data_IF_373016170862
#
_entry.id   IF_373016170862
#
_cell.length_a   1.000
_cell.length_b   1.000
_cell.length_c   1.000
_cell.angle_alpha   90.00
_cell.angle_beta   90.00
_cell.angle_gamma   90.00
#
_symmetry.space_group_name_H-M   'P 1'
#
loop_
_entity.id
_entity.type
_entity.pdbx_description
1 polymer ?
#
# COMPACT_ATOMS: atom_id res chain seq x y z
N UNK A 1 -19.63 -1.57 -2.67
CA UNK A 1 -18.83 -2.94 -3.20
C UNK A 1 -17.35 -2.33 -3.59
N UNK A 2 -16.98 -2.02 -4.43
CA UNK A 2 -15.61 -1.96 -4.59
C UNK A 2 -14.47 -1.23 -3.30
N UNK A 3 -15.22 0.26 -3.21
CA UNK A 3 -14.70 0.93 -1.88
C UNK A 3 -15.08 0.07 -0.45
N UNK A 4 -15.89 -0.77 -0.07
CA UNK A 4 -16.26 -1.67 1.35
C UNK A 4 -15.34 -2.42 1.48
N UNK A 5 -14.69 -3.03 -0.18
CA UNK A 5 -13.88 -4.02 0.02
C UNK A 5 -12.12 -3.64 0.28
N UNK A 6 -12.18 -2.64 -0.35
CA UNK A 6 -10.80 -1.51 0.03
C UNK A 6 -10.90 -1.19 1.08
N UNK A 7 -11.77 -0.48 2.17
CA UNK A 7 -11.67 -0.14 3.51
C UNK A 7 -11.49 -1.41 4.23
N UNK A 8 -12.14 -2.37 3.88
CA UNK A 8 -11.76 -3.35 4.89
C UNK A 8 -11.23 -4.38 4.77
N UNK A 9 -10.23 -4.13 3.62
CA UNK A 9 -8.60 -4.93 3.13
C UNK A 9 -8.09 -4.10 4.15
N UNK A 10 -8.07 -2.72 3.59
CA UNK A 10 -7.04 -1.76 3.75
C UNK A 10 -7.23 -1.60 5.56
N UNK A 11 -8.17 -2.25 6.88
CA UNK A 11 -8.49 -2.19 8.11
C UNK A 11 -7.78 -3.57 8.35
N UNK A 12 -7.87 -4.38 7.65
CA UNK A 12 -7.47 -5.79 8.05
C UNK A 12 -5.64 -5.68 7.74
N UNK A 13 -4.95 -5.11 7.18
CA UNK A 13 -3.68 -4.62 7.23
C UNK A 13 -3.56 -3.85 8.41
N UNK A 14 -3.90 -2.67 8.78
CA UNK A 14 -4.24 -1.73 9.62
C UNK A 14 -4.04 -2.65 10.86
N UNK A 15 -4.93 -3.32 11.11
CA UNK A 15 -4.78 -4.50 12.26
C UNK A 15 -3.58 -5.34 12.53
N UNK A 16 -2.94 -5.46 11.50
CA UNK A 16 -1.41 -6.44 11.65
C UNK A 16 -0.74 -5.38 12.92
N UNK A 17 -0.63 -4.52 13.02
CA UNK A 17 0.09 -3.41 13.91
C UNK A 17 0.10 -4.16 15.14
N UNK A 18 -0.96 -4.95 15.88
CA UNK A 18 -0.80 -5.72 16.74
C UNK A 18 0.22 -6.52 17.13
N UNK A 19 0.86 -6.64 15.80
CA UNK A 19 1.85 -7.85 15.82
C UNK A 19 3.38 -7.14 15.34
N UNK A 20 3.54 -5.94 15.52
CA UNK A 20 4.71 -5.18 15.23
C UNK A 20 4.98 -4.88 16.39
N UNK A 21 6.42 -4.89 16.13
CA UNK A 21 7.64 -4.38 16.89
C UNK A 21 8.41 -2.85 16.33
N UNK A 22 8.86 -1.74 16.53
CA UNK A 22 9.27 -1.09 15.87
C UNK A 22 10.62 -1.44 16.29
N UNK A 23 11.35 -1.40 14.55
CA UNK A 23 12.65 -1.61 14.60
C UNK A 23 13.16 -3.47 14.52
N UNK A 24 12.50 -4.12 14.42
CA UNK A 24 12.10 -5.48 14.40
C UNK A 24 12.02 -6.27 13.40
N UNK A 25 12.17 -7.23 12.75
CA UNK A 25 11.64 -8.33 12.03
C UNK A 25 10.16 -8.34 11.76
N UNK A 26 9.44 -7.71 10.99
CA UNK A 26 7.69 -7.52 10.73
C UNK A 26 7.35 -8.90 10.71
N UNK A 27 7.72 -9.93 10.81
CA UNK A 27 6.70 -11.28 11.39
C UNK A 27 4.90 -11.30 10.40
N UNK A 28 4.36 -11.21 11.54
CA UNK A 28 3.07 -11.29 11.16
C UNK A 28 2.48 -9.71 10.88
N UNK A 29 3.30 -8.65 11.46
CA UNK A 29 2.80 -7.02 11.17
C UNK A 29 3.49 -6.87 9.80
N UNK A 30 3.89 -7.87 9.01
CA UNK A 30 4.54 -6.93 7.59
C UNK A 30 3.48 -5.98 6.53
N UNK A 31 2.49 -6.73 6.46
CA UNK A 31 1.28 -5.57 6.26
C UNK A 31 1.17 -4.22 6.47
N UNK A 32 1.33 -4.23 7.88
CA UNK A 32 1.44 -2.42 8.84
C UNK A 32 2.70 -2.17 8.41
N UNK A 33 3.43 -2.76 8.58
CA UNK A 33 4.68 -2.22 8.51
C UNK A 33 5.40 -1.76 6.96
N UNK A 34 4.31 -2.15 5.92
CA UNK A 34 4.59 -1.94 4.84
C UNK A 34 3.86 -0.63 4.15
N UNK A 35 2.40 -0.46 5.08
CA UNK A 35 1.53 0.86 5.13
C UNK A 35 2.28 1.98 5.51
N UNK A 36 3.02 1.91 6.46
CA UNK A 36 4.34 2.91 7.00
C UNK A 36 5.58 3.41 6.75
N UNK A 37 5.61 2.51 6.09
CA UNK A 37 6.91 2.84 5.49
C UNK A 37 6.81 3.95 4.48
N UNK A 38 8.18 5.13 5.11
CA UNK A 38 8.20 6.22 5.13
C UNK A 38 8.81 6.67 3.61
N UNK A 39 9.66 5.85 3.06
CA UNK A 39 10.05 6.23 1.69
C UNK A 39 9.50 5.69 0.66
N UNK A 40 8.56 4.89 0.79
CA UNK A 40 7.09 4.50 0.13
C UNK A 40 6.37 5.62 -0.56
N UNK A 41 6.35 6.44 -1.55
CA UNK A 41 5.70 7.54 -2.05
C UNK A 41 4.63 7.11 -2.78
N UNK A 42 4.30 6.09 -3.10
CA UNK A 42 3.19 5.54 -4.40
C UNK A 42 3.05 4.32 -4.13
N UNK A 43 1.47 3.99 -4.47
CA UNK A 43 0.98 2.63 -4.28
C UNK A 43 -0.23 2.00 -5.29
N UNK A 44 -0.28 1.46 -5.85
CA UNK A 44 -0.60 0.55 -7.23
C UNK A 44 -1.39 -0.78 -6.46
N UNK A 45 -2.77 -0.72 -6.55
CA UNK A 45 -3.41 -1.91 -6.57
C UNK A 45 -4.49 -2.27 -7.62
N UNK A 46 -4.65 -3.77 -7.52
CA UNK A 46 -5.55 -4.64 -8.19
C UNK A 46 -6.49 -4.88 -7.71
N UNK A 47 -7.68 -5.44 -8.13
CA UNK A 47 -8.67 -6.40 -7.71
C UNK A 47 -9.08 -7.31 -8.94
N UNK A 48 -9.72 -8.77 -8.42
CA UNK A 48 -9.50 -9.52 -9.54
C UNK A 48 -10.29 -10.42 -8.63
N UNK A 49 -11.57 -11.33 -9.08
CA UNK A 49 -12.71 -12.22 -8.55
C UNK A 49 -12.15 -13.40 -9.15
N UNK A 50 -11.45 -14.67 -8.54
CA UNK A 50 -10.56 -15.90 -8.59
C UNK A 50 -11.91 -16.62 -8.52
N UNK A 51 -12.04 -18.04 -9.21
CA UNK A 51 -12.39 -19.02 -9.39
C UNK A 51 -11.21 -19.97 -8.91
N UNK A 52 -11.57 -20.77 -8.13
CA UNK A 52 -11.05 -21.98 -7.26
C UNK A 52 -9.86 -22.44 -8.30
N UNK A 53 -8.64 -21.52 -9.15
CA UNK A 53 -7.57 -22.36 -9.58
C UNK A 53 -6.27 -22.37 -8.55
N UNK A 54 -6.09 -22.29 -7.53
CA UNK A 54 -4.72 -22.10 -6.52
C UNK A 54 -5.11 -23.13 -5.24
N UNK A 55 -4.35 -24.19 -5.60
CA UNK A 55 -3.56 -24.90 -5.07
C UNK A 55 -2.78 -24.62 -3.87
N UNK A 56 -2.60 -24.09 -3.20
CA UNK A 56 -1.54 -24.14 -2.13
C UNK A 56 -2.28 -24.39 -0.62
N UNK A 57 -1.13 -25.58 -0.38
CA UNK A 57 -1.24 -26.51 0.87
C UNK A 57 -1.73 -26.24 1.69
N UNK A 58 -2.95 -26.95 2.15
CA UNK A 58 -3.83 -27.45 3.09
C UNK A 58 -4.31 -25.73 3.80
N UNK A 59 -4.71 -24.81 3.06
CA UNK A 59 -5.99 -24.00 3.49
C UNK A 59 -6.97 -23.98 2.67
N UNK A 60 -8.18 -24.23 3.09
CA UNK A 60 -9.54 -24.23 2.60
C UNK A 60 -9.41 -22.55 1.50
N UNK A 61 -8.99 -22.28 0.38
CA UNK A 61 -9.66 -21.55 -0.11
C UNK A 61 -10.88 -21.37 -0.60
N UNK A 62 -11.92 -20.33 -0.40
CA UNK A 62 -13.32 -20.66 -0.57
C UNK A 62 -13.39 -20.84 -2.61
N UNK A 63 -14.27 -21.50 -3.04
CA UNK A 63 -14.33 -21.81 -4.70
C UNK A 63 -14.53 -20.81 -5.07
N UNK A 64 -14.86 -19.38 -4.80
CA UNK A 64 -14.59 -18.07 -5.36
C UNK A 64 -14.84 -17.09 -4.21
N UNK A 65 -13.18 -16.59 -4.60
CA UNK A 65 -13.02 -15.26 -3.93
C UNK A 65 -12.40 -13.57 -4.77
N UNK A 66 -12.32 -13.01 -3.57
CA UNK A 66 -11.71 -11.36 -4.52
C UNK A 66 -10.67 -11.58 -3.64
N UNK A 67 -9.48 -11.03 -4.76
CA UNK A 67 -7.84 -11.07 -4.37
C UNK A 67 -7.63 -9.52 -4.48
N UNK A 68 -7.26 -8.96 -3.39
CA UNK A 68 -6.53 -7.52 -3.56
C UNK A 68 -5.35 -7.49 -3.31
N UNK A 69 -4.39 -7.18 -4.54
CA UNK A 69 -2.89 -6.95 -4.09
C UNK A 69 -2.78 -5.57 -4.25
N UNK A 70 -1.64 -4.75 -4.00
CA UNK A 70 -1.10 -3.33 -3.93
C UNK A 70 0.19 -3.62 -3.88
N UNK A 71 0.83 -2.47 -4.67
CA UNK A 71 2.32 -2.49 -4.73
C UNK A 71 2.70 -1.02 -4.17
N UNK A 72 3.86 -1.43 -3.86
CA UNK A 72 4.34 0.39 -3.16
C UNK A 72 5.92 0.38 -3.65
N UNK A 73 5.96 1.99 -3.95
CA UNK A 73 7.82 2.23 -4.76
C UNK A 73 7.77 3.60 -4.27
N UNK A 74 8.71 3.89 -3.89
CA UNK A 74 9.99 2.32 -3.79
C UNK A 74 10.15 1.51 -2.46
N UNK A 75 10.07 0.22 -3.07
CA UNK A 75 10.50 -1.02 -2.25
C UNK A 75 11.12 -0.61 -1.88
N UNK A 76 10.82 -1.32 -0.42
CA UNK A 76 12.08 -1.20 1.01
C UNK A 76 11.62 -2.40 1.60
N UNK A 77 12.83 -3.31 1.78
CA UNK A 77 12.74 -4.85 2.71
C UNK A 77 12.25 -4.13 4.18
N UNK A 78 11.50 -4.93 4.64
CA UNK A 78 11.19 -4.83 6.05
C UNK A 78 11.33 -6.27 6.98
N UNK A 79 12.67 -6.51 6.41
CA UNK A 79 13.32 -7.75 7.33
C UNK A 79 14.16 -7.18 8.43
N UNK A 80 14.74 -5.92 8.39
CA UNK A 80 15.62 -5.36 9.28
C UNK A 80 16.06 -4.03 9.53
N UNK A 81 14.83 -3.29 8.39
CA UNK A 81 14.93 -1.62 8.73
C UNK A 81 13.75 -1.12 9.58
N UNK A 82 13.61 0.15 10.44
CA UNK A 82 12.79 0.65 10.86
C UNK A 82 11.71 1.27 9.62
N UNK A 83 10.64 0.75 9.14
CA UNK A 83 9.78 1.84 8.43
C UNK A 83 10.22 2.87 8.31
N UNK A 84 9.92 3.53 8.76
CA UNK A 84 10.33 5.14 9.49
C UNK A 84 11.40 5.80 10.30
N UNK A 85 12.12 6.74 10.40
CA UNK A 85 12.57 7.30 11.35
C UNK A 85 11.99 8.02 12.36
N UNK A 86 12.46 7.47 13.34
CA UNK A 86 11.94 8.39 14.56
C UNK A 86 12.05 9.85 14.83
N UNK A 87 11.33 10.75 15.34
CA UNK A 87 12.14 12.03 15.68
C UNK A 87 11.58 12.34 17.41
N UNK A 88 12.31 12.94 18.27
CA UNK A 88 11.55 12.91 19.59
C UNK A 88 11.39 14.32 19.18
N UNK A 89 11.32 15.33 18.51
CA UNK A 89 11.10 16.57 19.00
C UNK A 89 9.38 17.38 17.70
N UNK A 90 10.03 16.55 16.79
CA UNK A 90 8.62 17.11 15.97
C UNK A 90 8.09 16.11 14.87
N UNK A 91 7.20 15.47 13.98
CA UNK A 91 7.37 15.51 12.70
C UNK A 91 7.97 16.07 11.56
N UNK A 92 8.02 15.63 10.00
CA UNK A 92 8.49 16.37 9.65
C UNK A 92 9.60 17.12 9.68
N UNK A 93 10.73 16.80 10.91
CA UNK A 93 12.01 17.17 10.75
C UNK A 93 13.08 16.79 9.73
N UNK A 94 12.75 15.72 9.09
CA UNK A 94 13.40 14.88 7.93
C UNK A 94 13.11 15.01 6.23
N UNK A 95 11.28 15.83 6.05
CA UNK A 95 11.29 15.96 4.89
C UNK A 95 12.21 16.30 4.54
N UNK A 96 12.42 15.52 2.67
CA UNK A 96 12.94 16.32 1.52
C UNK A 96 12.79 17.44 1.60
N UNK A 97 13.48 18.21 0.66
CA UNK A 97 13.68 19.39 0.51
C UNK A 97 12.45 20.30 -0.41
N UNK A 98 11.86 19.44 -1.15
CA UNK A 98 11.11 19.22 -2.34
C UNK A 98 9.35 19.46 -1.42
N UNK A 99 9.43 18.96 -0.19
CA UNK A 99 7.65 18.58 0.57
C UNK A 99 7.72 19.62 1.73
N UNK A 100 6.48 19.36 1.60
CA UNK A 100 6.07 20.40 3.39
C UNK A 100 5.30 19.51 4.04
N UNK A 101 5.56 19.46 5.62
CA UNK A 101 4.41 18.82 6.36
C UNK A 101 3.11 19.43 6.19
N UNK A 102 2.56 18.26 5.93
CA UNK A 102 0.94 18.40 6.06
C UNK A 102 0.28 17.40 6.58
N UNK A 103 -0.37 17.47 7.66
CA UNK A 103 -1.03 16.48 8.66
C UNK A 103 0.10 15.27 9.12
N UNK A 104 1.38 16.10 9.56
CA UNK A 104 2.32 14.93 9.74
C UNK A 104 3.05 14.16 8.88
N UNK A 105 2.89 14.34 7.60
CA UNK A 105 3.35 13.60 6.57
C UNK A 105 4.23 14.23 5.60
N UNK A 106 4.85 13.85 4.96
CA UNK A 106 6.02 14.72 3.75
C UNK A 106 4.85 14.98 2.22
N UNK A 107 4.25 15.78 2.15
CA UNK A 107 3.64 15.87 1.10
C UNK A 107 3.99 16.78 0.19
N UNK A 108 4.05 16.57 -1.60
CA UNK A 108 4.66 17.73 -2.44
C UNK A 108 3.88 19.14 -1.68
N UNK A 109 4.55 20.05 -1.96
CA UNK A 109 4.75 21.88 -1.79
C UNK A 109 3.70 21.87 -3.14
N UNK A 110 3.35 21.52 -4.53
CA UNK A 110 2.60 21.58 -5.25
C UNK A 110 1.52 20.27 -5.09
N UNK A 111 0.30 20.65 -4.84
CA UNK A 111 -0.63 19.63 -5.08
C UNK A 111 -0.90 20.35 -6.60
N UNK A 112 -0.66 19.65 -7.44
CA UNK A 112 -1.01 19.55 -9.25
C UNK A 112 -2.13 18.68 -8.42
N UNK A 113 -2.96 18.79 -9.07
CA UNK A 113 -4.19 18.05 -8.87
C UNK A 113 -3.61 16.73 -9.20
N UNK A 114 -4.36 15.88 -8.92
CA UNK A 114 -4.07 14.35 -9.37
C UNK A 114 -4.39 14.52 -10.90
N UNK A 115 -4.43 15.64 -11.98
CA UNK A 115 -4.81 16.22 -13.53
C UNK A 115 -4.02 14.40 -13.67
N UNK A 116 -4.47 13.15 -13.88
CA UNK A 116 -4.66 12.73 -14.90
C UNK A 116 -3.99 12.65 -16.15
N UNK A 117 -2.58 12.73 -15.34
CA UNK A 117 -1.49 13.04 -16.55
C UNK A 117 -0.30 12.28 -16.51
N UNK A 118 -0.01 11.14 -16.09
CA UNK A 118 0.19 9.75 -16.52
C UNK A 118 -0.49 8.43 -16.95
N UNK A 119 -1.52 8.61 -17.32
CA UNK A 119 -2.22 7.57 -17.88
C UNK A 119 -1.98 7.83 -19.44
N UNK A 120 0.01 7.54 -19.77
CA UNK A 120 -0.15 7.40 -21.17
C UNK A 120 -0.75 6.16 -21.43
N UNK A 121 -1.83 6.35 -22.10
CA UNK A 121 -2.46 4.90 -22.59
C UNK A 121 -3.20 4.11 -21.41
N UNK A 122 -4.14 4.53 -21.19
CA UNK A 122 -4.83 3.63 -20.24
C UNK A 122 -5.11 2.79 -21.27
N UNK A 123 -3.97 0.89 -21.02
CA UNK A 123 -4.31 -0.15 -21.62
C UNK A 123 -5.78 -0.54 -21.16
N UNK A 124 -6.86 0.03 -21.66
CA UNK A 124 -8.20 -0.73 -20.82
C UNK A 124 -7.81 -1.75 -22.34
N UNK A 125 -7.08 -3.01 -21.34
CA UNK A 125 -7.19 -4.07 -22.07
C UNK A 125 -8.67 -4.56 -21.50
N UNK A 126 -9.49 -4.05 -22.40
CA UNK A 126 -10.97 -5.28 -22.00
C UNK A 126 -11.41 -6.62 -22.40
N UNK A 127 -10.17 -7.05 -22.60
CA UNK A 127 -10.19 -8.84 -23.18
C UNK A 127 -10.37 -9.25 -21.58
N UNK A 128 -10.07 -8.63 -20.36
CA UNK A 128 -9.82 -9.49 -19.00
C UNK A 128 -10.23 -8.86 -17.47
N UNK A 129 -10.70 -7.89 -17.67
CA UNK A 129 -11.73 -7.34 -16.65
C UNK A 129 -11.02 -6.39 -14.92
N UNK A 130 -9.57 -6.74 -15.27
CA UNK A 130 -8.65 -6.05 -14.40
C UNK A 130 -8.26 -4.30 -14.56
N UNK A 131 -9.02 -3.84 -13.49
CA UNK A 131 -8.71 -2.72 -13.15
C UNK A 131 -7.11 -2.40 -12.20
N UNK A 132 -6.38 -1.69 -12.90
CA UNK A 132 -5.25 -1.26 -12.24
C UNK A 132 -5.30 0.10 -11.70
N UNK A 133 -5.24 0.55 -10.26
CA UNK A 133 -5.68 1.92 -9.56
C UNK A 133 -3.98 1.96 -9.57
N UNK A 134 -3.33 3.57 -9.92
CA UNK A 134 -2.24 3.87 -9.63
C UNK A 134 -2.43 5.36 -8.42
N UNK A 135 -2.72 5.24 -7.58
CA UNK A 135 -2.54 6.31 -6.22
C UNK A 135 -1.39 6.83 -6.36
N UNK A 136 -0.84 8.13 -6.88
CA UNK A 136 0.14 8.99 -6.55
C UNK A 136 0.09 9.89 -5.71
#
# INVERSE_FOLDING_TARGET
>A
MIKELVNSTVDGWARSRENYVYGSHCGQGCNYAQMIQAESENIGCAVENCDNRMHRYERWIPDKFTLIVCFYSPWKSLTSNAPYQRSAVNYCTRCPRNRVCQDNLCALRDKRPLGLSLVRNPVYDLSDGKLLFFLS
#
